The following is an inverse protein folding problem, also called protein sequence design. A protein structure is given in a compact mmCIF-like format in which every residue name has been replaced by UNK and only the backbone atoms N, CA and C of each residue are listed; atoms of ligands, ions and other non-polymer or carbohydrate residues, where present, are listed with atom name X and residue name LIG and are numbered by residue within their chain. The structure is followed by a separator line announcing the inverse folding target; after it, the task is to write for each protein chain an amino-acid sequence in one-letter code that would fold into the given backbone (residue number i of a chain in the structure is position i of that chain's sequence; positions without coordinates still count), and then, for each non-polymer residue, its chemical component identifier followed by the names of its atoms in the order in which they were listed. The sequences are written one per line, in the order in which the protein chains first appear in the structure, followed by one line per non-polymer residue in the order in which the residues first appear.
data_IF_925369502856
#
_entry.id   IF_925369502856
#
_cell.length_a   1.000
_cell.length_b   1.000
_cell.length_c   1.000
_cell.angle_alpha   90.00
_cell.angle_beta   90.00
_cell.angle_gamma   90.00
#
_symmetry.space_group_name_H-M   'P 1'
#
loop_
_entity.id
_entity.type
_entity.pdbx_description
1 polymer ?
#
# COMPACT_ATOMS: atom_id res chain seq x y z
N UNK A 1 -1.42 -28.70 19.83
CA UNK A 1 0.07 -28.30 18.90
C UNK A 1 -1.01 -27.19 17.92
N UNK A 2 -0.53 -26.29 17.64
CA UNK A 2 -1.37 -25.48 16.63
C UNK A 2 -0.56 -25.97 15.62
N UNK A 3 -1.12 -26.37 14.26
CA UNK A 3 -0.93 -26.75 13.17
C UNK A 3 -0.23 -25.03 12.66
N UNK A 4 0.39 -24.59 12.61
CA UNK A 4 0.98 -23.73 11.92
C UNK A 4 0.52 -23.90 10.24
N UNK A 5 -0.67 -23.67 9.48
CA UNK A 5 -0.73 -23.60 8.59
C UNK A 5 0.77 -22.21 8.05
N UNK A 6 1.03 -22.75 6.75
CA UNK A 6 1.98 -21.56 6.39
C UNK A 6 1.60 -20.46 6.09
N UNK A 7 1.85 -19.43 6.93
CA UNK A 7 1.21 -17.84 6.90
C UNK A 7 0.91 -17.93 5.40
N UNK A 8 -0.05 -16.95 4.99
CA UNK A 8 -0.43 -16.85 3.93
C UNK A 8 0.64 -15.50 3.98
N UNK A 9 0.68 -14.75 2.13
CA UNK A 9 1.28 -12.90 2.56
C UNK A 9 0.56 -12.65 3.26
N UNK A 10 -1.53 -12.58 2.95
CA UNK A 10 -2.33 -11.79 3.75
C UNK A 10 -1.89 -11.63 5.42
N UNK A 11 -1.72 -12.72 5.65
CA UNK A 11 -1.36 -12.90 7.43
C UNK A 11 0.05 -12.61 7.88
N UNK A 12 0.71 -12.19 7.23
CA UNK A 12 2.47 -12.28 7.20
C UNK A 12 2.06 -10.57 7.10
N UNK A 13 1.36 -9.73 6.31
CA UNK A 13 1.22 -8.55 6.07
C UNK A 13 0.05 -8.13 7.34
N UNK A 14 -0.93 -8.74 7.98
CA UNK A 14 -1.75 -8.39 9.22
C UNK A 14 -0.72 -8.20 9.90
N UNK A 15 0.20 -9.05 9.98
CA UNK A 15 1.01 -9.28 11.69
C UNK A 15 1.51 -8.46 11.69
N UNK A 16 2.65 -8.05 10.44
CA UNK A 16 3.47 -7.07 10.80
C UNK A 16 2.93 -5.22 10.57
N UNK A 17 1.41 -5.45 9.79
CA UNK A 17 0.90 -4.27 10.30
C UNK A 17 0.61 -4.22 12.14
N UNK A 18 0.08 -5.29 12.55
CA UNK A 18 -0.55 -5.61 13.94
C UNK A 18 0.38 -4.81 14.67
N UNK A 19 1.82 -5.34 14.56
CA UNK A 19 3.01 -5.34 15.31
C UNK A 19 2.78 -3.32 15.39
N UNK A 20 3.14 -3.13 14.25
CA UNK A 20 3.35 -1.98 13.74
C UNK A 20 2.67 -0.94 14.57
N UNK A 21 0.95 -1.02 14.71
CA UNK A 21 0.54 -0.25 15.19
C UNK A 21 0.52 -0.69 16.87
N UNK A 22 1.14 -1.48 17.25
CA UNK A 22 1.38 -2.00 18.89
C UNK A 22 2.97 -1.35 19.16
N UNK A 23 3.34 -0.72 18.05
CA UNK A 23 4.51 0.54 18.04
C UNK A 23 5.62 -0.13 18.16
N UNK A 24 6.04 -1.67 17.87
CA UNK A 24 7.01 -2.26 17.31
C UNK A 24 6.57 -2.41 15.48
N UNK A 25 7.57 -0.95 15.29
CA UNK A 25 7.60 -0.83 13.57
C UNK A 25 8.45 -1.36 13.02
N UNK A 26 10.52 -2.30 14.20
CA UNK A 26 11.26 -2.78 13.82
C UNK A 26 10.92 -3.89 13.13
N UNK A 27 9.97 -5.06 14.29
CA UNK A 27 8.77 -6.00 14.11
C UNK A 27 8.23 -6.48 12.64
N UNK A 28 7.25 -5.18 12.69
CA UNK A 28 6.43 -5.39 11.20
C UNK A 28 7.26 -5.09 10.00
N UNK A 29 8.21 -4.34 9.94
CA UNK A 29 9.38 -3.93 8.99
C UNK A 29 10.44 -5.68 8.62
N UNK A 30 10.85 -6.06 9.62
CA UNK A 30 11.58 -7.18 9.53
C UNK A 30 11.01 -8.79 9.22
N UNK A 31 9.46 -8.59 9.01
CA UNK A 31 8.55 -9.97 8.71
C UNK A 31 7.95 -9.28 7.31
N UNK A 32 7.78 -8.20 6.77
CA UNK A 32 7.78 -7.91 5.52
C UNK A 32 9.05 -7.84 4.43
N UNK A 33 10.55 -7.75 5.11
CA UNK A 33 11.78 -7.89 4.54
C UNK A 33 11.58 -8.99 4.22
N UNK A 34 11.36 -10.12 5.48
CA UNK A 34 11.46 -11.36 5.23
C UNK A 34 10.79 -12.16 4.05
N UNK A 35 9.09 -12.10 3.94
CA UNK A 35 8.57 -12.20 3.19
C UNK A 35 8.92 -11.65 1.86
N UNK A 36 9.26 -10.07 1.43
CA UNK A 36 9.33 -10.25 0.47
C UNK A 36 11.14 -10.44 0.09
N UNK A 37 11.87 -11.07 0.61
CA UNK A 37 13.00 -11.83 0.20
C UNK A 37 12.19 -13.69 -0.91
N UNK A 38 11.40 -13.74 0.33
CA UNK A 38 10.81 -14.60 -0.62
C UNK A 38 9.61 -14.91 -1.30
N UNK A 39 9.17 -13.79 -1.32
CA UNK A 39 7.94 -13.19 -2.33
C UNK A 39 7.91 -11.89 -2.89
N UNK A 40 8.87 -11.93 -3.92
CA UNK A 40 9.53 -10.25 -4.06
C UNK A 40 8.52 -9.99 -4.75
N UNK A 41 7.07 -10.55 -5.39
CA UNK A 41 6.06 -9.98 -6.31
C UNK A 41 5.09 -9.62 -5.30
N UNK A 42 4.84 -9.90 -4.48
CA UNK A 42 3.98 -9.72 -2.83
C UNK A 42 3.53 -8.32 -2.64
N UNK A 43 2.65 -7.94 -3.72
CA UNK A 43 2.41 -6.28 -3.62
C UNK A 43 1.95 -6.05 -2.69
N UNK A 44 0.99 -6.36 -1.70
CA UNK A 44 0.43 -6.30 -0.29
C UNK A 44 1.56 -6.07 0.66
N UNK A 45 2.95 -6.73 0.35
CA UNK A 45 3.69 -6.33 1.37
C UNK A 45 4.61 -5.17 1.30
N UNK A 46 4.66 -4.95 -0.07
CA UNK A 46 5.38 -3.51 -0.65
C UNK A 46 4.92 -2.40 -0.11
N UNK A 47 3.61 -2.61 -0.48
CA UNK A 47 2.79 -1.10 0.10
C UNK A 47 2.24 -0.95 1.74
N UNK A 48 2.10 -2.19 1.99
CA UNK A 48 2.52 -1.87 3.87
C UNK A 48 3.65 -1.69 4.09
N UNK A 49 5.11 -2.30 3.87
CA UNK A 49 6.10 -1.89 3.83
C UNK A 49 6.08 -0.10 3.92
N UNK A 50 5.60 0.66 2.48
CA UNK A 50 5.69 1.69 1.93
C UNK A 50 5.10 2.55 3.52
N UNK A 51 3.88 1.79 3.28
CA UNK A 51 2.77 3.10 4.83
C UNK A 51 3.59 2.80 5.96
N UNK A 52 4.21 1.87 6.63
CA UNK A 52 4.73 2.12 7.76
C UNK A 52 6.31 2.62 7.71
N UNK A 53 6.82 2.69 6.78
CA UNK A 53 8.34 3.56 7.02
C UNK A 53 7.63 5.16 6.32
N UNK A 54 6.43 5.03 5.31
CA UNK A 54 5.95 6.61 5.47
C UNK A 54 5.46 6.72 7.09
N UNK A 55 5.30 6.19 7.80
CA UNK A 55 4.76 6.79 9.21
C UNK A 55 5.83 7.30 10.16
N UNK A 56 7.03 6.21 10.00
CA UNK A 56 8.28 6.34 10.76
C UNK A 56 9.00 7.57 10.41
N UNK A 57 8.32 8.33 9.22
CA UNK A 57 9.34 9.54 8.73
C UNK A 57 10.29 9.60 7.91
N UNK A 58 10.78 7.85 7.68
CA UNK A 58 11.58 7.63 6.50
C UNK A 58 10.87 7.61 4.98
N UNK A 59 11.09 9.06 4.39
CA UNK A 59 10.24 8.82 3.78
C UNK A 59 11.11 8.71 2.41
N UNK A 60 12.65 8.25 2.33
CA UNK A 60 13.79 7.41 1.15
C UNK A 60 13.09 5.55 0.96
N UNK A 61 12.74 5.42 2.13
CA UNK A 61 12.13 3.85 1.76
C UNK A 61 11.30 3.46 2.01
N UNK A 62 10.30 4.48 2.27
CA UNK A 62 8.61 4.29 1.80
C UNK A 62 9.17 4.63 0.54
N UNK A 63 9.67 5.62 -0.12
CA UNK A 63 9.47 5.43 -1.31
C UNK A 63 10.00 4.50 -2.18
N UNK A 64 11.03 3.63 -1.99
CA UNK A 64 11.87 2.78 -2.99
C UNK A 64 10.83 1.76 -2.67
N UNK A 65 9.79 1.15 -1.16
CA UNK A 65 9.25 0.03 -1.00
C UNK A 65 7.81 0.70 -2.26
N UNK A 66 7.16 1.64 -1.98
CA UNK A 66 6.13 2.57 -3.03
C UNK A 66 6.21 2.08 -4.50
N UNK A 67 7.60 2.40 -4.80
CA UNK A 67 7.86 2.46 -6.24
C UNK A 67 8.05 0.68 -6.58
N UNK A 68 8.20 0.24 -5.77
CA UNK A 68 8.31 -1.51 -5.98
C UNK A 68 6.69 -1.84 -6.18
N UNK A 69 5.74 -1.64 -5.07
CA UNK A 69 4.47 -1.32 -5.32
C UNK A 69 3.89 -1.63 -6.58
N UNK A 70 4.14 -0.24 -6.83
CA UNK A 70 3.78 0.67 -8.22
C UNK A 70 3.89 0.48 -9.17
N UNK A 71 5.26 -0.50 -9.58
CA UNK A 71 5.92 -1.42 -10.65
C UNK A 71 5.01 -2.71 -10.51
N UNK A 72 4.34 -3.04 -9.70
CA UNK A 72 3.68 -4.58 -9.83
C UNK A 72 2.37 -4.09 -10.29
N UNK A 73 1.46 -3.49 -9.53
CA UNK A 73 0.29 -2.85 -9.74
C UNK A 73 0.24 -1.16 -10.15
N UNK A 74 0.84 -0.51 -11.50
CA UNK A 74 0.84 0.62 -11.97
C UNK A 74 -0.63 1.60 -11.54
N UNK A 75 -1.59 0.87 -11.63
CA UNK A 75 -3.40 1.86 -12.01
C UNK A 75 -3.90 1.59 -10.35
N UNK A 76 -3.41 0.71 -9.14
CA UNK A 76 -3.31 0.41 -8.15
C UNK A 76 -3.81 1.96 -7.40
N UNK A 77 -5.32 2.27 -6.89
CA UNK A 77 -5.59 3.60 -6.29
C UNK A 77 -4.42 3.83 -4.79
N UNK A 78 -4.17 2.38 -4.05
CA UNK A 78 -3.47 2.96 -2.76
C UNK A 78 -2.09 3.21 -2.82
N UNK A 79 -1.43 2.70 -4.26
CA UNK A 79 -0.05 2.94 -3.93
C UNK A 79 0.36 4.46 -4.65
N UNK A 80 -0.72 4.77 -5.56
CA UNK A 80 -0.66 6.17 -6.04
C UNK A 80 -0.62 7.16 -5.14
N UNK A 81 -1.78 6.91 -4.42
CA UNK A 81 -1.99 7.70 -3.13
C UNK A 81 -0.64 8.06 -2.14
N UNK A 82 0.16 6.56 -1.78
CA UNK A 82 0.82 6.71 -1.28
C UNK A 82 2.40 7.07 -1.60
N UNK A 83 2.43 6.80 -3.06
CA UNK A 83 3.18 7.74 -3.93
C UNK A 83 3.51 9.46 -3.95
N UNK A 84 1.89 9.96 -4.01
CA UNK A 84 1.58 11.25 -4.08
C UNK A 84 2.07 11.78 -2.41
N UNK A 85 1.50 10.82 -1.63
CA UNK A 85 2.18 11.90 0.23
C UNK A 85 3.10 11.87 0.41
N UNK A 86 4.29 10.79 -0.10
CA UNK A 86 5.76 10.54 0.21
C UNK A 86 6.29 12.22 -0.97
N UNK A 87 5.73 12.25 -2.18
CA UNK A 87 6.14 13.12 -2.82
C UNK A 87 6.19 14.75 -2.38
N UNK A 88 5.20 15.07 -1.88
CA UNK A 88 5.06 16.07 -0.98
C UNK A 88 5.74 16.21 0.21
N UNK A 89 5.83 14.93 1.23
CA UNK A 89 6.93 15.38 2.65
C UNK A 89 8.24 15.60 1.59
N UNK A 90 8.61 15.04 0.80
CA UNK A 90 10.07 14.73 -0.12
C UNK A 90 10.08 16.23 -0.65
N UNK A 91 9.01 17.07 -0.72
CA UNK A 91 9.10 18.40 -1.00
C UNK A 91 8.86 18.72 -2.72
N UNK A 92 8.72 17.76 -3.41
CA UNK A 92 8.63 17.54 -4.67
C UNK A 92 6.47 17.68 -4.61
N UNK A 93 6.31 18.83 -5.50
CA UNK A 93 4.66 19.05 -5.42
C UNK A 93 4.57 18.72 -6.94
N UNK A 94 5.59 19.20 -8.54
CA UNK A 94 5.02 18.64 -9.43
C UNK A 94 4.85 16.60 -9.08
N UNK A 95 5.69 15.92 -8.67
CA UNK A 95 5.54 14.58 -8.71
C UNK A 95 3.86 13.80 -7.46
N UNK A 96 3.82 14.88 -6.43
CA UNK A 96 2.97 14.09 -6.20
C UNK A 96 1.81 14.50 -6.88
N UNK A 97 1.66 15.48 -7.67
CA UNK A 97 0.45 16.04 -8.39
C UNK A 97 0.21 14.99 -9.23
N UNK A 98 1.11 14.71 -10.35
CA UNK A 98 1.52 13.12 -11.12
C UNK A 98 0.64 12.46 -10.36
N UNK A 99 1.32 11.61 -9.39
CA UNK A 99 0.72 10.32 -8.84
C UNK A 99 -0.80 10.72 -8.42
N UNK A 100 -1.08 12.11 -7.57
CA UNK A 100 -2.16 12.10 -6.99
C UNK A 100 -3.57 12.12 -8.50
N UNK A 101 -2.93 12.40 -9.59
CA UNK A 101 -3.70 12.33 -10.54
C UNK A 101 -4.33 10.89 -10.85
N UNK A 102 -2.99 10.11 -11.10
CA UNK A 102 -2.96 8.58 -11.34
C UNK A 102 -4.32 7.63 -10.13
N UNK A 103 -4.47 8.60 -9.05
CA UNK A 103 -4.97 8.04 -8.10
C UNK A 103 -6.37 7.89 -8.73
N UNK A 104 -6.87 9.67 -8.51
CA UNK A 104 -8.23 9.81 -8.66
C UNK A 104 -8.59 9.35 -10.13
N UNK A 105 -7.97 8.58 -11.12
CA UNK A 105 -8.13 8.31 -12.20
C UNK A 105 -8.59 7.35 -12.25
N UNK A 106 -7.34 6.23 -11.64
CA UNK A 106 -8.20 4.73 -10.73
C UNK A 106 -9.48 4.63 -10.24
N UNK A 107 -9.86 5.54 -8.94
CA UNK A 107 -10.80 5.39 -8.42
C UNK A 107 -11.85 5.79 -9.21
N UNK A 108 -11.82 6.26 -10.07
CA UNK A 108 -13.19 6.87 -11.06
C UNK A 108 -13.19 5.38 -11.81
N UNK A 109 -12.12 4.97 -12.31
CA UNK A 109 -12.09 3.57 -12.86
C UNK A 109 -12.75 2.48 -11.78
N UNK A 110 -12.84 2.26 -10.66
CA UNK A 110 -13.34 1.55 -10.11
C UNK A 110 -14.93 1.74 -10.02
N UNK A 111 -15.02 3.07 -9.93
CA UNK A 111 -16.58 3.33 -9.69
C UNK A 111 -17.39 3.12 -11.22
N UNK A 112 -16.47 3.03 -12.36
CA UNK A 112 -17.53 2.90 -13.61
C UNK A 112 -17.44 1.69 -13.70
N UNK A 113 -16.52 0.80 -12.82
CA UNK A 113 -16.91 -0.93 -13.15
C UNK A 113 -18.02 -1.45 -11.81
N UNK A 114 -18.20 -0.40 -11.16
CA UNK A 114 -19.23 -1.13 -10.65
C UNK A 114 -20.41 -0.10 -10.71
N UNK A 115 -21.48 -0.39 -11.06
CA UNK A 115 -22.83 -0.01 -11.38
C UNK A 115 -23.09 0.25 -10.40
N UNK A 116 -23.71 1.44 -9.90
CA UNK A 116 -24.59 2.25 -8.89
C UNK A 116 -25.99 1.89 -9.16
N UNK A 117 -26.28 0.61 -8.49
CA UNK A 117 -27.57 0.06 -7.96
C UNK A 117 -27.82 0.56 -7.31
N UNK A 118 -28.28 2.18 -7.38
CA UNK A 118 -29.27 3.17 -6.40
C UNK A 118 -29.88 3.93 -7.69
N UNK A 119 -31.23 3.71 -7.67
CA UNK A 119 -32.07 4.47 -8.70
C UNK A 119 -33.10 4.13 -7.20
N UNK A 120 -33.20 4.80 -6.58
CA UNK A 120 -35.04 4.84 -5.67
C UNK A 120 -36.39 5.64 -7.02
N UNK A 121 -37.16 4.20 -7.24
CA UNK A 121 -38.20 4.72 -8.18
C UNK A 121 -39.27 5.99 -7.59
N UNK A 122 -39.07 6.83 -8.37
CA UNK A 122 -40.01 8.34 -7.99
C UNK A 122 -41.16 7.81 -8.90
N UNK A 123 -41.66 7.24 -8.08
CA UNK A 123 -43.20 6.89 -8.08
C UNK A 123 -44.36 7.14 -7.19
#
# INVERSE_FOLDING_TARGET
MRDHEPSSISDIVEEATFDFTMGDASGGIAKLETLLAAEPEAFEAWHALSEIHYSEKQYDEALKAAERAHALKPEDLFVNTSLSRIWLEKGSKEKAEHFGAQARMASWKQQLTQPQDEEPDIT
#
